data_IF_398910396311
#
_entry.id   IF_398910396311
#
_cell.length_a   1.000
_cell.length_b   1.000
_cell.length_c   1.000
_cell.angle_alpha   90.00
_cell.angle_beta   90.00
_cell.angle_gamma   90.00
#
_symmetry.space_group_name_H-M   'P 1'
#
loop_
_entity.id
_entity.type
_entity.pdbx_description
1 polymer ?
#
# COMPACT_ATOMS: atom_id res chain seq x y z
N UNK A 1 14.80 15.05 11.15
CA UNK A 1 15.57 13.72 10.16
C UNK A 1 13.79 13.47 10.09
N UNK A 2 13.52 13.09 8.51
CA UNK A 2 11.83 12.50 8.28
C UNK A 2 12.34 11.21 8.25
N UNK A 3 11.56 10.28 8.90
CA UNK A 3 10.98 8.83 9.55
C UNK A 3 10.27 8.09 8.11
N UNK A 4 11.35 7.02 7.38
CA UNK A 4 11.14 6.05 6.94
C UNK A 4 10.69 4.94 6.51
N UNK A 5 9.15 4.11 6.27
CA UNK A 5 8.50 3.30 6.56
C UNK A 5 8.65 2.46 4.97
N UNK A 6 9.68 1.60 5.14
CA UNK A 6 9.68 0.67 3.77
C UNK A 6 8.94 -0.39 3.69
N UNK A 7 7.56 -0.83 3.29
CA UNK A 7 6.80 -2.40 2.75
C UNK A 7 7.11 -3.31 1.71
N UNK A 8 7.71 -4.04 2.08
CA UNK A 8 7.57 -5.35 0.90
C UNK A 8 6.60 -6.64 0.97
N UNK A 9 5.88 -6.72 0.10
CA UNK A 9 4.96 -7.69 -0.26
C UNK A 9 4.85 -8.26 -1.63
N UNK A 10 4.93 -9.85 -1.23
CA UNK A 10 4.42 -10.52 -2.71
C UNK A 10 3.68 -10.21 -3.56
N UNK A 11 3.63 -10.32 -4.63
CA UNK A 11 2.69 -9.55 -5.98
C UNK A 11 1.42 -10.81 -5.81
N UNK A 12 0.38 -10.56 -4.55
CA UNK A 12 -0.74 -10.85 -4.78
C UNK A 12 -1.58 -10.25 -4.02
N UNK A 13 -3.26 -10.12 -4.49
CA UNK A 13 -3.74 -9.51 -4.05
C UNK A 13 -4.02 -9.78 -2.58
N UNK A 14 -4.13 -11.13 -2.32
CA UNK A 14 -4.27 -10.99 -0.37
C UNK A 14 -3.64 -10.04 0.71
N UNK A 15 -2.92 -9.75 -0.31
CA UNK A 15 -1.57 -8.09 0.87
C UNK A 15 -2.28 -7.32 0.86
N UNK A 16 -3.02 -6.92 -0.26
CA UNK A 16 -3.49 -5.53 -0.21
C UNK A 16 -4.32 -5.26 0.87
N UNK A 17 -5.27 -5.83 1.76
CA UNK A 17 -5.81 -5.70 2.91
C UNK A 17 -4.91 -5.57 4.13
N UNK A 18 -3.66 -5.98 3.98
CA UNK A 18 -2.97 -5.61 4.83
C UNK A 18 -1.88 -4.23 4.56
N UNK A 19 -1.75 -3.86 3.53
CA UNK A 19 -1.16 -2.63 2.74
C UNK A 19 -2.38 -1.54 3.75
N UNK A 20 -3.62 -1.70 2.92
CA UNK A 20 -4.67 -0.71 3.30
C UNK A 20 -4.48 -0.19 4.74
N UNK A 21 -4.47 -1.11 6.11
CA UNK A 21 -4.52 -1.17 6.82
C UNK A 21 -3.31 -0.69 7.58
N UNK A 22 -2.23 -0.76 7.25
CA UNK A 22 -0.59 -0.03 7.70
C UNK A 22 -1.08 1.21 6.75
N UNK A 23 -1.30 1.61 5.87
CA UNK A 23 -1.22 2.60 5.48
C UNK A 23 -2.70 3.79 6.32
N UNK A 24 -3.68 3.03 6.72
CA UNK A 24 -4.55 4.01 7.77
C UNK A 24 -4.03 4.62 8.91
N UNK A 25 -3.59 3.42 9.49
CA UNK A 25 -2.68 3.01 10.79
C UNK A 25 -1.61 4.66 10.80
N UNK A 26 -0.66 4.25 10.20
CA UNK A 26 0.24 5.90 9.86
C UNK A 26 -0.76 7.04 10.05
N UNK A 27 -1.52 7.06 8.69
CA UNK A 27 -2.54 8.16 8.14
C UNK A 27 -3.03 8.56 9.55
N UNK A 28 -3.50 8.05 10.56
CA UNK A 28 -4.32 8.29 11.44
C UNK A 28 -2.79 8.55 12.55
N UNK A 29 -1.51 8.56 12.63
CA UNK A 29 -0.78 8.70 13.48
C UNK A 29 -0.18 9.82 13.65
N UNK A 30 -0.38 10.20 12.16
CA UNK A 30 0.12 11.51 11.50
C UNK A 30 -1.09 12.42 11.77
N UNK A 31 -1.90 12.09 12.17
CA UNK A 31 -3.56 13.16 12.82
C UNK A 31 -4.32 13.85 11.08
N UNK A 32 -4.08 12.86 10.32
CA UNK A 32 -5.04 13.15 8.86
C UNK A 32 -6.22 12.80 9.21
N UNK A 33 -7.23 13.61 8.94
CA UNK A 33 -8.87 13.38 8.59
C UNK A 33 -8.83 12.21 8.03
N UNK A 34 -10.31 11.57 8.33
CA UNK A 34 -10.88 10.15 7.54
C UNK A 34 -10.87 10.28 6.34
N UNK A 35 -11.66 10.97 6.22
CA UNK A 35 -11.52 11.40 4.63
C UNK A 35 -10.02 11.36 3.71
N UNK A 36 -8.99 12.13 4.70
CA UNK A 36 -7.66 12.15 3.77
C UNK A 36 -6.81 10.95 3.94
N UNK A 37 -7.89 10.05 4.89
CA UNK A 37 -6.86 8.62 5.32
C UNK A 37 -7.62 7.66 4.24
N UNK A 38 -8.75 7.94 3.92
CA UNK A 38 -9.42 7.06 2.98
C UNK A 38 -8.82 7.44 1.22
N UNK A 39 -8.53 8.49 0.95
CA UNK A 39 -8.00 8.88 -0.29
C UNK A 39 -6.87 8.79 -0.15
N UNK A 40 -6.28 8.86 0.91
CA UNK A 40 -4.66 7.91 1.12
C UNK A 40 -4.45 6.15 0.54
N UNK A 41 -5.39 5.81 1.59
CA UNK A 41 -5.38 3.92 1.35
C UNK A 41 -5.90 3.88 -0.18
N UNK A 42 -6.64 4.26 -0.51
CA UNK A 42 -7.01 4.52 -2.00
C UNK A 42 -5.81 4.46 -3.14
N UNK A 43 -5.41 5.17 -3.27
CA UNK A 43 -4.10 5.95 -3.82
C UNK A 43 -3.24 5.07 -3.68
N UNK A 44 -2.62 4.12 -2.66
CA UNK A 44 -1.64 3.50 -2.32
C UNK A 44 -2.07 1.95 -2.71
N UNK A 45 -3.41 1.71 -2.80
CA UNK A 45 -4.09 0.39 -3.24
C UNK A 45 -3.96 0.60 -4.56
N UNK A 46 -4.12 1.45 -5.20
CA UNK A 46 -4.39 1.25 -6.80
C UNK A 46 -2.67 1.64 -7.31
N UNK A 47 -1.97 1.76 -6.59
CA UNK A 47 -0.51 2.02 -6.91
C UNK A 47 -0.49 0.70 -6.77
N UNK A 48 -0.14 0.03 -5.64
CA UNK A 48 -0.10 -1.61 -5.79
C UNK A 48 -0.33 -2.46 -6.65
N UNK A 49 -1.90 -2.48 -6.77
CA UNK A 49 -2.61 -3.31 -8.14
C UNK A 49 -1.85 -2.91 -9.42
N UNK A 50 -1.56 -1.91 -9.33
CA UNK A 50 -0.85 -0.99 -10.54
C UNK A 50 0.41 -2.20 -10.89
N UNK A 51 1.50 -1.96 -9.65
CA UNK A 51 2.43 -2.62 -9.77
C UNK A 51 1.89 -4.76 -10.13
N UNK A 52 0.98 -4.90 -8.86
CA UNK A 52 0.83 -6.69 -9.38
C UNK A 52 0.39 -6.24 -10.97
N UNK A 53 -0.39 -6.14 -11.61
CA UNK A 53 -1.50 -6.29 -12.43
C UNK A 53 -0.25 -6.02 -14.08
N UNK A 54 0.40 -4.55 -13.94
CA UNK A 54 1.00 -3.96 -14.99
C UNK A 54 2.40 -4.02 -14.96
N UNK A 55 2.55 -3.90 -13.27
CA UNK A 55 4.85 -4.32 -13.29
C UNK A 55 4.61 -5.52 -13.54
N UNK A 56 4.74 -5.94 -12.83
CA UNK A 56 4.77 -7.79 -12.44
C UNK A 56 4.07 -8.87 -13.16
N UNK A 57 2.60 -8.61 -14.19
CA UNK A 57 1.99 -8.89 -14.59
C UNK A 57 1.25 -10.18 -14.02
N UNK A 58 1.02 -9.86 -12.48
CA UNK A 58 0.64 -11.09 -11.23
C UNK A 58 1.75 -12.51 -11.08
N UNK A 59 2.52 -11.92 -11.57
CA UNK A 59 3.96 -13.07 -11.45
C UNK A 59 4.13 -13.20 -9.68
N UNK A 60 3.78 -14.46 -9.06
CA UNK A 60 3.70 -14.33 -7.71
C UNK A 60 5.17 -14.12 -6.93
N UNK A 61 5.79 -14.74 -7.94
CA UNK A 61 7.66 -14.70 -7.60
C UNK A 61 8.03 -13.58 -7.38
N UNK A 62 7.79 -12.25 -7.94
CA UNK A 62 7.80 -11.01 -8.06
C UNK A 62 7.15 -10.03 -6.50
N UNK A 63 7.79 -9.08 -6.34
CA UNK A 63 7.20 -8.35 -5.07
C UNK A 63 6.62 -6.87 -5.47
N UNK A 64 6.03 -6.31 -4.48
CA UNK A 64 5.66 -5.24 -4.71
C UNK A 64 6.37 -3.78 -3.12
N UNK A 65 7.00 -3.20 -3.41
CA UNK A 65 7.96 -2.31 -2.97
C UNK A 65 7.15 -0.99 -2.27
N UNK A 66 6.99 -0.59 -1.31
CA UNK A 66 5.80 0.64 -0.75
C UNK A 66 6.35 1.66 -0.03
#
# INVERSE_FOLDING_TARGET
MSEEIFVKIPSNYKFLNLVDKITCELADEHGLGQKLIDEVAISVIEACTNAIEHGNKCCPEETVEI
#
